data_IF_093582746310
#
_entry.id   IF_093582746310
#
_cell.length_a   1.000
_cell.length_b   1.000
_cell.length_c   1.000
_cell.angle_alpha   90.00
_cell.angle_beta   90.00
_cell.angle_gamma   90.00
#
_symmetry.space_group_name_H-M   'P 1'
#
loop_
_entity.id
_entity.type
_entity.pdbx_description
1 polymer ?
#
# COMPACT_ATOMS: atom_id res chain seq x y z
N UNK A 1 -24.47 -7.56 7.96
CA UNK A 1 -23.82 -7.77 6.98
C UNK A 1 -22.20 -7.78 7.57
N UNK A 2 -21.64 -8.38 6.88
CA UNK A 2 -19.79 -8.83 7.90
C UNK A 2 -19.40 -8.02 6.88
N UNK A 3 -18.78 -6.79 7.38
CA UNK A 3 -18.33 -6.10 6.41
C UNK A 3 -16.79 -6.09 6.31
N UNK A 4 -16.02 -6.59 5.35
CA UNK A 4 -14.55 -6.82 5.23
C UNK A 4 -14.07 -5.83 5.17
N UNK A 5 -12.60 -5.38 6.29
CA UNK A 5 -12.14 -4.34 6.51
C UNK A 5 -10.89 -4.63 6.20
N UNK A 6 -9.69 -3.36 6.00
CA UNK A 6 -8.46 -3.71 5.96
C UNK A 6 -7.89 -3.50 7.21
N UNK A 7 -7.33 -4.62 7.70
CA UNK A 7 -7.11 -4.36 9.78
C UNK A 7 -5.55 -3.96 9.23
N UNK A 8 -4.64 -3.34 8.46
CA UNK A 8 -3.57 -2.85 8.38
C UNK A 8 -2.86 -4.10 7.76
N UNK A 9 -1.66 -3.74 7.98
CA UNK A 9 -0.42 -4.23 6.92
C UNK A 9 0.04 -5.38 8.06
N UNK A 10 0.14 -6.85 6.78
CA UNK A 10 0.80 -7.70 8.11
C UNK A 10 2.74 -7.33 8.01
N UNK A 11 2.90 -6.89 9.07
CA UNK A 11 3.75 -6.75 9.28
C UNK A 11 5.11 -7.97 9.52
N UNK A 12 4.07 -8.57 10.74
CA UNK A 12 4.99 -9.99 11.10
C UNK A 12 5.21 -11.12 10.06
N UNK A 13 4.18 -11.25 9.14
CA UNK A 13 4.42 -12.47 8.06
C UNK A 13 5.41 -11.90 7.09
N UNK A 14 5.91 -10.22 6.75
CA UNK A 14 7.13 -9.49 5.92
C UNK A 14 8.23 -9.75 7.00
N UNK A 15 8.53 -9.36 8.52
CA UNK A 15 9.32 -9.65 8.90
C UNK A 15 10.15 -11.00 9.11
N UNK A 16 9.14 -11.91 8.77
CA UNK A 16 9.10 -13.86 8.94
C UNK A 16 10.06 -14.11 7.40
N UNK A 17 9.53 -13.37 6.28
CA UNK A 17 10.23 -13.21 5.15
C UNK A 17 11.43 -12.07 5.17
N UNK A 18 11.95 -11.77 5.96
CA UNK A 18 13.09 -11.24 5.42
C UNK A 18 13.21 -9.63 5.01
N UNK A 19 12.20 -9.14 5.21
CA UNK A 19 11.80 -7.64 4.72
C UNK A 19 12.33 -6.88 5.78
N UNK A 20 13.51 -6.04 5.65
CA UNK A 20 13.87 -5.14 5.74
C UNK A 20 13.11 -3.86 6.74
N UNK A 21 13.65 -3.74 7.88
CA UNK A 21 12.97 -2.64 8.71
C UNK A 21 12.36 -1.15 7.96
N UNK A 22 13.47 -0.60 6.78
CA UNK A 22 13.07 0.46 5.63
C UNK A 22 12.34 -0.19 4.95
N UNK A 23 12.01 -1.42 4.55
CA UNK A 23 11.07 -1.83 3.46
C UNK A 23 9.67 -1.75 3.93
N UNK A 24 9.86 -2.05 5.07
CA UNK A 24 8.37 -2.48 5.56
C UNK A 24 7.69 -1.11 5.91
N UNK A 25 8.85 0.28 6.22
CA UNK A 25 8.17 1.16 6.77
C UNK A 25 7.72 2.12 5.37
N UNK A 26 8.50 1.94 3.92
CA UNK A 26 8.15 2.27 2.66
C UNK A 26 6.42 1.68 2.38
N UNK A 27 6.17 0.22 2.44
CA UNK A 27 5.07 -0.40 2.30
C UNK A 27 4.16 0.31 3.75
N UNK A 28 4.47 0.21 4.44
CA UNK A 28 3.65 0.47 5.73
C UNK A 28 3.17 2.36 5.12
N UNK A 29 4.10 3.04 4.98
CA UNK A 29 3.64 4.36 4.36
C UNK A 29 2.63 4.65 3.29
N UNK A 30 3.11 3.78 2.49
CA UNK A 30 2.10 3.42 1.31
C UNK A 30 0.92 3.35 1.25
N UNK A 31 0.90 1.88 2.49
CA UNK A 31 -0.81 1.36 2.47
C UNK A 31 -1.54 2.45 3.15
N UNK A 32 -0.92 3.31 4.45
CA UNK A 32 -2.12 4.59 4.75
C UNK A 32 -2.03 5.83 3.88
N UNK A 33 -1.36 5.80 2.99
CA UNK A 33 -1.94 6.67 1.95
C UNK A 33 -3.00 6.51 1.06
N UNK A 34 -2.94 4.94 0.67
CA UNK A 34 -3.73 4.37 -0.09
C UNK A 34 -5.46 4.03 0.87
N UNK A 35 -5.22 4.42 1.95
CA UNK A 35 -6.57 3.95 2.72
C UNK A 35 -6.76 5.64 3.44
N UNK A 36 -5.87 6.75 3.70
CA UNK A 36 -6.41 7.67 3.58
C UNK A 36 -7.37 8.13 3.35
N UNK A 37 -8.78 8.32 3.80
CA UNK A 37 -9.73 8.61 3.56
C UNK A 37 -10.18 10.14 3.07
N UNK A 38 -8.75 10.70 3.03
CA UNK A 38 -9.19 11.96 2.23
C UNK A 38 -8.21 12.46 1.07
N UNK A 39 -8.10 11.13 0.33
CA UNK A 39 -7.96 11.06 -1.39
C UNK A 39 -8.15 9.91 -1.68
N UNK A 40 -8.73 9.82 -3.03
CA UNK A 40 -9.31 9.03 -4.02
C UNK A 40 -8.05 7.91 -4.49
N UNK A 41 -8.29 7.06 -4.82
CA UNK A 41 -6.75 6.25 -5.22
C UNK A 41 -6.21 6.28 -6.13
N UNK A 42 -5.98 7.64 -7.16
CA UNK A 42 -5.91 8.03 -8.07
C UNK A 42 -4.72 9.00 -7.93
N UNK A 43 -5.34 9.75 -6.96
CA UNK A 43 -4.55 11.03 -6.33
C UNK A 43 -3.49 10.08 -5.20
N UNK A 44 -3.64 9.37 -4.84
CA UNK A 44 -2.81 8.07 -3.63
C UNK A 44 -1.72 8.15 -4.54
N UNK A 45 -2.08 7.12 -5.69
CA UNK A 45 -0.85 6.71 -6.75
C UNK A 45 -0.44 7.69 -7.20
N UNK A 46 -0.95 8.75 -8.11
CA UNK A 46 -0.18 10.21 -8.27
C UNK A 46 1.03 10.25 -7.49
N UNK A 47 0.41 10.71 -6.04
CA UNK A 47 1.22 10.89 -4.94
C UNK A 47 2.57 9.92 -4.74
N UNK A 48 2.23 8.67 -4.89
CA UNK A 48 2.98 7.78 -4.68
C UNK A 48 4.11 7.81 -5.76
N UNK A 49 3.73 7.55 -6.93
CA UNK A 49 4.49 7.81 -7.64
C UNK A 49 5.40 8.92 -7.95
N UNK A 50 5.29 10.34 -7.94
CA UNK A 50 5.96 11.91 -7.37
C UNK A 50 7.24 11.15 -6.36
N UNK A 51 7.40 10.44 -5.73
CA UNK A 51 7.94 9.88 -4.73
C UNK A 51 9.27 8.92 -5.05
N UNK A 52 10.47 9.95 -5.56
CA UNK A 52 11.80 9.43 -6.13
C UNK A 52 12.74 8.03 -5.16
N UNK A 53 11.89 7.39 -4.06
CA UNK A 53 12.50 6.62 -3.60
C UNK A 53 11.64 5.45 -2.85
N UNK A 54 10.72 5.42 -3.79
CA UNK A 54 9.60 4.05 -3.66
C UNK A 54 10.23 2.40 -2.78
N UNK A 55 10.56 2.31 -3.63
CA UNK A 55 11.63 0.77 -3.92
C UNK A 55 10.87 0.05 -4.53
N UNK A 56 11.43 -1.21 -4.72
CA UNK A 56 10.10 -2.27 -5.72
C UNK A 56 9.00 -2.90 -4.87
N UNK A 57 9.45 -2.84 -3.49
CA UNK A 57 7.95 -2.92 -2.87
C UNK A 57 6.72 -2.44 -3.49
N UNK A 58 6.98 -1.05 -2.76
CA UNK A 58 5.83 -0.26 -2.97
C UNK A 58 5.09 0.49 -4.63
N UNK A 59 6.75 -0.57 -5.75
CA UNK A 59 5.83 -0.02 -6.90
C UNK A 59 5.28 -1.26 -7.02
N UNK A 60 5.55 -2.54 -6.53
CA UNK A 60 4.66 -3.78 -6.68
C UNK A 60 3.11 -3.29 -6.02
N UNK A 61 3.00 -2.35 -4.92
CA UNK A 61 1.78 -2.02 -4.20
C UNK A 61 1.09 -1.45 -5.75
N UNK A 62 1.48 -0.63 -6.28
CA UNK A 62 1.20 0.53 -7.42
C UNK A 62 0.61 0.05 -8.02
N UNK A 63 1.39 -1.06 -8.74
CA UNK A 63 1.08 -1.97 -10.29
C UNK A 63 -0.38 -2.76 -9.84
N UNK A 64 -0.24 -3.91 -8.34
CA UNK A 64 -1.12 -4.29 -8.15
C UNK A 64 -2.54 -3.40 -8.02
N UNK A 65 -2.79 -2.07 -6.96
CA UNK A 65 -3.31 -0.98 -7.53
C UNK A 65 -4.37 -0.56 -8.66
N UNK A 66 -3.01 -0.31 -9.29
CA UNK A 66 -4.07 -0.27 -11.13
C UNK A 66 -4.03 -1.12 -11.59
N UNK A 67 -3.86 -2.25 -11.32
CA UNK A 67 -4.77 -3.10 -12.32
C UNK A 67 -6.00 -4.14 -11.56
N UNK A 68 -6.26 -3.40 -10.50
CA UNK A 68 -7.72 -3.85 -10.08
C UNK A 68 -8.78 -2.83 -10.44
N UNK A 69 -9.66 -3.78 -11.59
CA UNK A 69 -10.48 -3.25 -11.91
C UNK A 69 -11.80 -2.64 -10.94
N UNK A 70 -11.74 -3.28 -9.65
CA UNK A 70 -13.10 -3.79 -8.82
C UNK A 70 -12.85 -2.66 -8.05
N UNK A 71 -11.33 -1.80 -7.86
CA UNK A 71 -10.92 -1.00 -6.95
C UNK A 71 -10.58 -2.05 -5.87
N UNK A 72 -9.99 -1.19 -4.44
CA UNK A 72 -9.50 -1.86 -3.36
C UNK A 72 -10.39 -1.81 -2.22
N UNK A 73 -10.48 -2.49 -1.35
CA UNK A 73 -10.79 -2.72 0.17
C UNK A 73 -10.36 -1.33 1.03
N UNK A 74 -11.26 -0.65 1.39
CA UNK A 74 -10.91 0.19 2.77
C UNK A 74 -11.01 0.25 3.99
#
# INVERSE_FOLDING_TARGET
KREVHAFGMNSIGLQRKGFSRERLRKIHRAYRMLLNSKMNVGDSLAKLKAETNLGEDVERLVKFVEASERGILK
#
